data_IF_049286637941
#
_entry.id   IF_049286637941
#
_cell.length_a   1.000
_cell.length_b   1.000
_cell.length_c   1.000
_cell.angle_alpha   90.00
_cell.angle_beta   90.00
_cell.angle_gamma   90.00
#
_symmetry.space_group_name_H-M   'P 1'
#
loop_
_entity.id
_entity.type
_entity.pdbx_description
1 polymer ?
#
# COMPACT_ATOMS: atom_id res chain seq x y z
N UNK A 1 7.94 -22.19 9.80
CA UNK A 1 6.84 -22.44 9.36
C UNK A 1 6.17 -23.23 7.70
N UNK A 2 5.72 -24.36 7.65
CA UNK A 2 4.80 -24.50 6.37
C UNK A 2 3.82 -23.67 5.85
N UNK A 3 4.23 -23.06 5.31
CA UNK A 3 3.06 -22.36 4.31
C UNK A 3 2.07 -23.44 3.98
N UNK A 4 0.20 -23.04 3.96
CA UNK A 4 -0.17 -24.70 3.41
C UNK A 4 0.18 -24.25 1.98
N UNK A 5 -0.84 -25.34 0.90
CA UNK A 5 -1.06 -25.28 -0.46
C UNK A 5 -1.84 -24.51 -0.26
N UNK A 6 -2.76 -24.80 0.04
CA UNK A 6 -3.80 -23.33 -0.25
C UNK A 6 -4.24 -22.60 1.24
N UNK A 7 -5.11 -21.55 0.98
CA UNK A 7 -5.51 -20.93 1.97
C UNK A 7 -6.61 -21.83 2.93
N UNK A 8 -6.61 -21.84 4.05
CA UNK A 8 -7.52 -22.41 5.54
C UNK A 8 -9.17 -21.67 5.08
N UNK A 9 -8.94 -20.08 5.16
CA UNK A 9 -9.52 -19.62 4.63
C UNK A 9 -10.78 -19.42 3.09
N UNK A 10 -11.73 -19.28 2.51
CA UNK A 10 -12.37 -18.89 2.15
C UNK A 10 -12.12 -17.83 1.58
N UNK A 11 -12.21 -17.10 -0.21
CA UNK A 11 -11.93 -15.85 -0.71
C UNK A 11 -12.93 -15.04 0.20
N UNK A 12 -13.99 -15.43 0.63
CA UNK A 12 -15.26 -14.50 1.24
C UNK A 12 -14.32 -13.80 2.48
N UNK A 13 -13.71 -14.47 2.98
CA UNK A 13 -12.95 -14.40 4.27
C UNK A 13 -11.90 -13.17 4.29
N UNK A 14 -11.42 -12.51 3.07
CA UNK A 14 -10.49 -11.58 3.37
C UNK A 14 -11.29 -9.85 2.77
N UNK A 15 -10.83 -9.10 3.24
CA UNK A 15 -11.41 -8.13 3.64
C UNK A 15 -11.06 -6.92 2.92
N UNK A 16 -9.66 -7.16 2.93
CA UNK A 16 -8.90 -5.93 3.08
C UNK A 16 -7.83 -6.52 1.59
N UNK A 17 -7.76 -5.77 0.56
CA UNK A 17 -6.98 -5.62 -0.65
C UNK A 17 -5.75 -4.87 -0.68
N UNK A 18 -4.30 -5.26 -0.99
CA UNK A 18 -3.40 -4.81 -0.61
C UNK A 18 -2.84 -4.57 -2.25
N UNK A 19 -2.24 -3.52 -3.07
CA UNK A 19 -1.65 -3.61 -4.59
C UNK A 19 -0.39 -2.72 -4.07
N UNK A 20 0.90 -3.63 -4.45
CA UNK A 20 2.02 -2.98 -4.91
C UNK A 20 2.47 -2.73 -6.20
N UNK A 21 3.03 -1.67 -6.76
CA UNK A 21 3.66 -1.55 -7.99
C UNK A 21 4.90 -2.91 -8.52
N UNK A 22 5.56 -2.92 -7.04
CA UNK A 22 7.02 -3.56 -7.65
C UNK A 22 7.37 -4.47 -6.96
N UNK A 23 8.32 -5.66 -7.00
CA UNK A 23 8.39 -7.05 -6.73
C UNK A 23 9.12 -6.78 -5.11
N UNK A 24 10.01 -5.64 -4.52
CA UNK A 24 10.66 -5.16 -3.67
C UNK A 24 9.66 -4.73 -2.52
N UNK A 25 8.46 -4.53 -2.88
CA UNK A 25 6.91 -3.67 -2.12
C UNK A 25 6.28 -5.31 -1.93
N UNK A 26 6.07 -5.58 -3.02
CA UNK A 26 5.17 -7.05 -2.56
C UNK A 26 5.94 -7.73 -1.26
N UNK A 27 7.54 -8.06 -1.93
CA UNK A 27 8.21 -8.55 -0.58
C UNK A 27 8.08 -7.88 0.85
N UNK A 28 7.93 -6.86 1.22
CA UNK A 28 7.82 -6.36 2.29
C UNK A 28 6.30 -6.58 2.80
N UNK A 29 5.34 -6.13 1.54
CA UNK A 29 4.01 -6.27 2.10
C UNK A 29 3.79 -7.93 2.72
N UNK A 30 4.30 -9.28 1.70
CA UNK A 30 4.40 -10.26 2.39
C UNK A 30 5.55 -10.40 3.86
N UNK A 31 6.57 -10.10 3.64
CA UNK A 31 7.46 -9.58 4.83
C UNK A 31 6.30 -8.80 6.36
N UNK A 32 5.66 -8.61 6.17
CA UNK A 32 4.96 -8.13 7.14
C UNK A 32 3.75 -8.10 7.75
N UNK A 33 3.28 -9.44 6.68
CA UNK A 33 2.24 -10.56 7.38
C UNK A 33 1.87 -11.07 8.72
N UNK A 34 1.33 -10.88 9.30
CA UNK A 34 1.55 -12.06 10.96
C UNK A 34 1.86 -13.54 10.33
N UNK A 35 0.46 -14.06 10.05
CA UNK A 35 0.61 -15.00 8.97
C UNK A 35 0.26 -15.11 7.36
N UNK A 36 1.28 -16.05 6.77
CA UNK A 36 0.71 -16.53 5.24
C UNK A 36 -0.02 -17.69 5.06
N UNK A 37 -1.13 -17.40 4.49
CA UNK A 37 -2.12 -18.44 3.98
C UNK A 37 -1.91 -19.14 2.85
N UNK A 38 -1.05 -19.44 2.21
CA UNK A 38 -0.98 -19.74 0.77
C UNK A 38 -1.67 -19.10 -0.20
N UNK A 39 -2.41 -20.45 -1.13
CA UNK A 39 -3.16 -19.85 -2.51
C UNK A 39 -4.58 -19.85 -1.98
N UNK A 40 -5.28 -19.04 -2.86
CA UNK A 40 -7.20 -19.10 -3.00
C UNK A 40 -7.34 -20.75 -2.95
N UNK A 41 -8.00 -20.42 -1.83
CA UNK A 41 -8.79 -21.99 -1.77
C UNK A 41 -9.69 -22.42 -2.90
N UNK A 42 -9.98 -21.40 -3.41
CA UNK A 42 -11.01 -21.10 -4.51
C UNK A 42 -10.33 -20.50 -5.78
N UNK A 43 -9.46 -21.23 -6.67
CA UNK A 43 -8.78 -20.78 -7.35
C UNK A 43 -9.35 -19.43 -8.69
N UNK A 44 -9.01 -18.11 -8.76
CA UNK A 44 -9.51 -17.28 -9.56
C UNK A 44 -9.98 -17.92 -10.78
N UNK A 45 -10.69 -17.06 -11.49
CA UNK A 45 -11.17 -16.97 -12.80
C UNK A 45 -9.99 -17.23 -14.01
N UNK A 46 -10.30 -17.84 -15.19
CA UNK A 46 -8.94 -17.74 -16.21
C UNK A 46 -8.81 -16.38 -16.39
N UNK A 47 -9.70 -15.83 -16.75
CA UNK A 47 -9.56 -14.80 -17.10
C UNK A 47 -8.92 -13.34 -16.02
N UNK A 48 -8.56 -13.81 -14.37
CA UNK A 48 -8.25 -13.09 -13.52
C UNK A 48 -6.19 -13.92 -13.49
N UNK A 49 -5.26 -12.91 -13.85
CA UNK A 49 -4.32 -13.09 -14.26
C UNK A 49 -3.16 -12.30 -13.28
N UNK A 50 -3.60 -12.22 -12.14
CA UNK A 50 -3.03 -11.50 -10.66
C UNK A 50 -2.59 -12.63 -10.12
N UNK A 51 -1.28 -13.12 -9.71
CA UNK A 51 -0.86 -13.67 -8.61
C UNK A 51 -0.56 -12.63 -7.14
N UNK A 52 -1.98 -13.98 -6.06
CA UNK A 52 -2.23 -13.64 -4.63
C UNK A 52 -1.25 -13.83 -4.06
N UNK A 53 -1.00 -12.80 -2.74
CA UNK A 53 -0.61 -13.17 -1.22
C UNK A 53 -1.34 -13.08 -0.40
N UNK A 54 -1.66 -14.24 0.37
CA UNK A 54 -2.90 -14.04 1.34
C UNK A 54 -2.20 -14.07 2.40
N UNK A 55 -3.13 -13.37 3.56
CA UNK A 55 -2.24 -13.48 4.93
C UNK A 55 -3.23 -12.42 6.02
N UNK A 56 -2.84 -12.71 7.22
CA UNK A 56 -3.04 -11.85 8.19
C UNK A 56 -2.47 -10.75 8.62
N UNK A 57 -3.43 -9.41 8.46
CA UNK A 57 -2.08 -8.15 9.80
C UNK A 57 -2.89 -8.05 10.81
N UNK A 58 -2.89 -8.36 12.27
CA UNK A 58 -3.56 -8.73 13.44
C UNK A 58 -5.00 -9.04 13.29
N UNK A 59 -5.92 -8.45 13.46
CA UNK A 59 -7.36 -9.58 13.02
C UNK A 59 -7.69 -9.38 11.56
N UNK A 60 -7.01 -8.14 10.54
CA UNK A 60 -7.71 -8.63 9.11
C UNK A 60 -6.75 -9.48 8.18
N UNK A 61 -7.71 -10.16 7.50
CA UNK A 61 -7.70 -11.26 6.60
C UNK A 61 -7.38 -9.73 5.13
N UNK A 62 -5.79 -10.20 4.78
CA UNK A 62 -5.12 -9.67 3.50
C UNK A 62 -4.84 -10.07 2.38
N UNK A 63 -5.51 -9.24 1.36
CA UNK A 63 -4.97 -10.05 0.15
C UNK A 63 -4.39 -8.89 -0.38
N UNK A 64 -2.73 -9.23 -0.89
CA UNK A 64 -1.71 -8.38 -1.64
C UNK A 64 -1.45 -8.85 -3.13
N UNK A 65 -1.40 -8.25 -3.87
CA UNK A 65 -0.98 -8.36 -5.40
C UNK A 65 -0.10 -7.71 -5.82
N UNK A 66 0.47 -8.03 -6.94
CA UNK A 66 1.17 -6.71 -7.59
C UNK A 66 1.08 -6.64 -9.05
N UNK A 67 1.06 -5.34 -9.61
CA UNK A 67 1.11 -4.85 -10.81
C UNK A 67 2.29 -6.26 -11.71
N UNK A 68 2.00 -6.22 -12.86
CA UNK A 68 2.67 -7.08 -13.69
C UNK A 68 4.18 -6.99 -14.21
N UNK A 69 4.81 -7.33 -14.29
CA UNK A 69 6.31 -6.95 -15.04
C UNK A 69 6.26 -6.33 -15.89
N UNK A 70 6.56 -5.09 -15.91
CA UNK A 70 6.84 -3.70 -16.49
C UNK A 70 5.58 -2.99 -17.35
N UNK A 71 4.62 -3.79 -16.68
CA UNK A 71 3.28 -2.80 -17.02
C UNK A 71 3.02 -1.70 -15.56
N UNK A 72 3.41 -0.67 -15.53
CA UNK A 72 2.98 0.30 -14.11
C UNK A 72 2.03 1.46 -14.57
N UNK A 73 1.25 1.70 -13.60
CA UNK A 73 0.15 2.74 -13.45
C UNK A 73 -1.08 2.42 -13.52
N UNK A 74 -1.53 3.72 -13.52
CA UNK A 74 -3.31 3.69 -12.80
C UNK A 74 -4.15 2.44 -14.18
N UNK A 75 -3.51 2.39 -15.21
CA UNK A 75 -4.46 1.27 -15.64
C UNK A 75 -4.47 -0.27 -15.51
N UNK A 76 -2.66 -0.37 -15.06
CA UNK A 76 -2.55 -2.06 -14.73
C UNK A 76 -3.21 -1.94 -13.30
N UNK A 77 -3.04 -1.22 -12.44
CA UNK A 77 -3.06 -1.19 -11.09
C UNK A 77 -5.19 -1.16 -11.08
N UNK A 78 -5.79 -0.75 -11.89
CA UNK A 78 -7.37 -0.58 -12.42
C UNK A 78 -7.69 -2.72 -12.78
N UNK A 79 -6.98 -2.99 -13.37
CA UNK A 79 -7.38 -4.36 -14.01
C UNK A 79 -6.57 -5.09 -12.62
N UNK A 80 -5.89 -4.86 -12.29
CA UNK A 80 -5.08 -5.91 -10.57
C UNK A 80 -6.26 -5.71 -9.74
N UNK A 81 -7.00 -4.43 -9.13
CA UNK A 81 -7.71 -4.29 -8.50
C UNK A 81 -9.20 -4.97 -8.92
N UNK A 82 -9.65 -4.93 -9.78
CA UNK A 82 -11.24 -5.06 -10.81
C UNK A 82 -10.82 -6.80 -10.64
N UNK A 83 -9.61 -7.44 -10.86
CA UNK A 83 -9.88 -9.00 -10.99
C UNK A 83 -9.47 -9.28 -9.49
N UNK A 84 -8.89 -8.67 -8.77
CA UNK A 84 -8.86 -9.30 -7.19
C UNK A 84 -10.33 -8.75 -6.51
N UNK A 85 -11.31 -7.97 -7.14
CA UNK A 85 -12.69 -7.80 -6.55
C UNK A 85 -13.53 -8.85 -7.23
N UNK A 86 -13.14 -9.65 -7.79
CA UNK A 86 -14.03 -10.79 -8.40
C UNK A 86 -13.59 -11.86 -7.53
N UNK A 87 -12.52 -12.31 -7.73
CA UNK A 87 -11.69 -13.24 -7.04
C UNK A 87 -12.29 -13.17 -5.22
N UNK A 88 -12.26 -11.71 -4.93
CA UNK A 88 -12.21 -11.75 -3.18
C UNK A 88 -13.37 -10.50 -2.84
N UNK A 89 -15.42 -11.21 -3.17
CA UNK A 89 -15.85 -10.39 -3.41
C UNK A 89 -16.17 -9.61 -2.13
N UNK A 90 -15.85 -10.15 -1.05
CA UNK A 90 -15.93 -9.47 0.13
C UNK A 90 -14.61 -8.33 0.90
N UNK A 91 -14.06 -8.09 -0.33
CA UNK A 91 -13.03 -6.67 0.24
C UNK A 91 -14.05 -5.36 -0.13
N UNK A 92 -13.53 -4.90 1.55
CA UNK A 92 -14.21 -3.77 1.60
C UNK A 92 -13.33 -2.25 1.55
N UNK A 93 -11.66 -2.52 1.86
CA UNK A 93 -10.70 -1.66 1.81
C UNK A 93 -9.41 -1.86 0.82
N UNK A 94 -9.54 -1.18 -0.20
CA UNK A 94 -8.27 -1.04 -1.23
C UNK A 94 -7.32 -0.51 -0.78
N UNK A 95 -6.00 -0.65 -0.40
CA UNK A 95 -4.90 -0.14 -0.18
C UNK A 95 -3.50 -0.09 -1.20
N UNK A 96 -3.54 0.94 -2.26
CA UNK A 96 -2.45 1.25 -2.58
C UNK A 96 -0.83 1.39 -2.07
N UNK A 97 -0.22 0.36 -1.46
CA UNK A 97 0.83 1.03 -1.11
C UNK A 97 2.42 1.03 -1.87
N UNK A 98 3.55 1.47 -2.18
CA UNK A 98 4.27 1.07 -2.48
C UNK A 98 5.25 2.36 -2.10
N UNK A 99 6.56 2.60 -3.02
CA UNK A 99 7.15 3.57 -3.02
C UNK A 99 7.18 5.14 -3.65
N UNK A 100 7.37 5.86 -2.72
CA UNK A 100 6.79 7.24 -3.57
C UNK A 100 8.23 8.30 -3.58
N UNK A 101 8.51 8.88 -4.59
CA UNK A 101 9.35 10.47 -4.44
C UNK A 101 8.50 11.39 -3.73
N UNK A 102 9.51 11.97 -2.64
CA UNK A 102 9.09 13.09 -1.80
C UNK A 102 9.48 14.58 -2.56
N UNK A 103 8.70 15.18 -2.87
CA UNK A 103 9.41 16.76 -2.97
C UNK A 103 8.62 17.80 -1.36
N UNK A 104 9.71 18.02 -0.94
CA UNK A 104 9.72 18.70 0.38
C UNK A 104 9.43 20.05 0.09
N UNK A 105 8.78 21.10 0.93
CA UNK A 105 8.43 22.43 0.59
C UNK A 105 8.86 22.93 1.75
N UNK A 106 10.18 23.42 1.99
CA UNK A 106 10.52 23.81 3.12
C UNK A 106 10.33 25.62 3.20
N UNK A 107 9.66 25.83 2.38
CA UNK A 107 9.04 27.98 2.53
C UNK A 107 7.97 27.30 3.85
N UNK A 108 6.93 25.94 3.27
CA UNK A 108 5.85 26.15 3.89
C UNK A 108 5.97 24.94 5.24
N UNK A 109 7.11 24.86 5.55
CA UNK A 109 7.62 24.23 6.01
C UNK A 109 7.20 22.54 6.29
N UNK A 110 6.82 22.22 5.22
CA UNK A 110 6.82 20.27 4.63
C UNK A 110 8.15 19.83 4.87
N UNK A 111 9.04 19.33 5.62
CA UNK A 111 9.51 18.44 5.66
C UNK A 111 9.51 16.50 5.32
N UNK A 112 9.71 16.46 4.04
CA UNK A 112 9.12 14.77 3.64
C UNK A 112 10.52 14.64 3.72
N UNK A 113 10.82 13.58 4.54
CA UNK A 113 12.27 13.04 4.48
C UNK A 113 12.66 11.34 3.93
N UNK A 114 13.24 10.61 3.73
CA UNK A 114 13.34 9.42 2.85
C UNK A 114 13.22 8.70 3.92
N UNK A 115 12.49 7.22 4.30
CA UNK A 115 11.50 6.87 4.96
C UNK A 115 10.20 7.08 5.89
N UNK A 116 9.69 8.79 5.46
CA UNK A 116 8.44 8.78 5.70
C UNK A 116 7.66 8.27 5.29
N UNK A 117 6.36 7.70 5.83
CA UNK A 117 5.05 7.05 5.46
C UNK A 117 3.83 8.06 5.30
N UNK A 118 4.03 8.13 4.20
CA UNK A 118 2.83 9.39 3.74
C UNK A 118 1.24 8.91 3.65
N UNK A 119 0.51 9.15 4.74
CA UNK A 119 -1.27 8.64 4.24
C UNK A 119 -1.83 9.63 3.61
N UNK A 120 -2.45 9.27 2.31
CA UNK A 120 -3.27 10.22 1.49
C UNK A 120 -4.41 10.57 2.94
N UNK A 121 -4.29 12.37 2.80
CA UNK A 121 -5.49 12.52 3.80
C UNK A 121 -5.45 13.74 3.32
N UNK A 122 -6.30 14.40 1.98
CA UNK A 122 -6.49 16.09 1.79
C UNK A 122 -8.65 15.95 1.67
N UNK A 123 -8.65 17.32 2.55
CA UNK A 123 -10.06 17.33 2.66
C UNK A 123 -10.70 18.03 1.37
N UNK A 124 -9.80 17.84 0.41
CA UNK A 124 -10.93 18.70 -1.08
C UNK A 124 -10.61 17.98 -1.81
N UNK A 125 -9.56 17.17 -2.15
CA UNK A 125 -9.38 16.06 -3.39
C UNK A 125 -9.23 14.70 -3.25
N UNK A 126 -9.84 14.44 -1.71
CA UNK A 126 -9.67 12.60 -1.07
C UNK A 126 -7.62 12.50 -0.94
N UNK A 127 -6.97 13.49 -1.40
CA UNK A 127 -5.68 12.98 -0.76
C UNK A 127 -4.86 12.55 -1.76
N UNK A 128 -5.33 12.27 -2.98
CA UNK A 128 -4.70 12.31 -4.37
C UNK A 128 -4.70 13.25 -5.77
N UNK A 129 -4.17 13.28 -6.26
CA UNK A 129 -4.32 14.67 -7.62
C UNK A 129 -3.76 13.82 -8.54
N UNK A 130 -4.38 13.98 -9.86
CA UNK A 130 -4.49 13.12 -10.52
C UNK A 130 -3.41 14.24 -11.83
N UNK A 131 -2.21 14.26 -11.50
CA UNK A 131 -1.76 15.31 -12.56
C UNK A 131 -1.32 15.45 -14.03
N UNK A 132 -1.57 14.17 -14.81
CA UNK A 132 -1.78 14.14 -15.81
C UNK A 132 -3.15 13.98 -16.43
N UNK A 133 -4.41 14.49 -15.52
CA UNK A 133 -5.55 14.49 -15.97
C UNK A 133 -5.96 16.11 -15.53
N UNK A 134 -5.36 17.29 -16.35
CA UNK A 134 -5.84 18.47 -16.56
C UNK A 134 -6.08 19.56 -17.81
N UNK A 135 -6.32 20.22 -17.66
CA UNK A 135 -6.05 21.44 -18.82
C UNK A 135 -5.33 22.41 -18.60
N UNK A 136 -4.58 23.06 -19.52
CA UNK A 136 -3.64 24.44 -19.76
C UNK A 136 -4.94 25.87 -20.04
N UNK A 137 -4.83 26.31 -19.41
CA UNK A 137 -6.06 27.62 -19.35
C UNK A 137 -4.88 28.81 -20.95
N UNK A 138 -5.76 29.46 -21.25
CA UNK A 138 -4.97 30.63 -21.85
C UNK A 138 -4.33 31.58 -21.10
N UNK A 139 -4.25 31.85 -19.75
CA UNK A 139 -3.60 32.32 -18.66
C UNK A 139 -2.24 31.71 -18.94
N UNK A 140 -2.01 30.50 -19.23
CA UNK A 140 -1.46 29.78 -18.63
C UNK A 140 -1.12 28.80 -17.47
N UNK A 141 -2.10 28.93 -16.55
CA UNK A 141 -2.90 28.42 -15.40
C UNK A 141 -3.28 26.93 -15.51
N UNK A 142 -2.78 25.74 -15.02
CA UNK A 142 -3.17 24.43 -15.02
C UNK A 142 -4.33 24.09 -14.01
N UNK A 143 -5.53 23.70 -14.37
CA UNK A 143 -6.69 23.17 -14.55
C UNK A 143 -6.83 21.96 -13.98
N UNK A 144 -6.47 21.24 -12.90
CA UNK A 144 -7.05 19.70 -12.48
C UNK A 144 -8.66 19.37 -12.72
N UNK A 145 -8.57 18.48 -13.70
CA UNK A 145 -10.08 18.00 -14.18
C UNK A 145 -10.63 16.89 -13.72
N UNK A 146 -9.85 16.59 -13.06
CA UNK A 146 -9.28 14.95 -11.82
C UNK A 146 -9.82 15.55 -10.59
N UNK A 147 -11.16 14.89 -9.51
CA UNK A 147 -10.97 15.25 -8.04
C UNK A 147 -11.24 13.42 -8.22
N UNK A 148 -10.43 12.42 -7.10
CA UNK A 148 -10.92 11.43 -6.50
C UNK A 148 -11.84 11.54 -5.40
N UNK A 149 -12.85 10.27 -4.86
CA UNK A 149 -13.81 10.60 -3.93
C UNK A 149 -12.52 10.57 -2.58
N UNK A 150 -12.82 11.13 -1.57
CA UNK A 150 -12.42 10.88 -0.50
C UNK A 150 -12.65 9.61 -0.09
N UNK A 151 -11.58 8.84 1.12
CA UNK A 151 -11.60 7.75 1.41
C UNK A 151 -12.90 7.24 2.17
N UNK A 152 -13.67 6.55 2.36
CA UNK A 152 -14.35 5.85 3.40
C UNK A 152 -14.58 6.42 4.67
N UNK A 153 -15.80 6.89 5.16
CA UNK A 153 -15.37 7.43 6.64
C UNK A 153 -15.17 6.25 8.00
N UNK A 154 -14.98 5.69 7.43
CA UNK A 154 -14.10 4.39 8.67
C UNK A 154 -13.00 4.30 8.39
N UNK A 155 -11.85 4.85 7.16
CA UNK A 155 -10.88 4.89 7.04
C UNK A 155 -10.25 6.19 7.46
N UNK A 156 -11.12 7.41 7.52
CA UNK A 156 -10.93 8.75 8.11
C UNK A 156 -11.20 8.76 9.56
N UNK A 157 -12.09 7.71 10.36
CA UNK A 157 -11.86 7.69 11.98
C UNK A 157 -10.83 6.55 12.18
N UNK A 158 -10.27 5.75 11.22
CA UNK A 158 -9.37 5.09 11.86
C UNK A 158 -7.75 5.79 11.86
N UNK A 159 -7.34 6.88 10.98
CA UNK A 159 -6.87 7.45 11.34
C UNK A 159 -6.63 8.61 11.59
N UNK A 160 -7.82 9.38 11.91
CA UNK A 160 -7.98 10.10 13.37
C UNK A 160 -7.34 9.51 14.64
N UNK A 161 -7.82 8.30 14.54
CA UNK A 161 -7.38 7.55 16.02
C UNK A 161 -5.92 7.26 16.19
N UNK A 162 -5.52 6.85 14.88
CA UNK A 162 -3.57 6.47 14.51
C UNK A 162 -3.23 8.36 14.50
N UNK A 163 -3.48 9.35 14.47
CA UNK A 163 -3.43 10.53 14.66
C UNK A 163 -3.49 10.87 16.13
N UNK A 164 -4.42 10.63 16.90
CA UNK A 164 -4.33 10.84 18.30
C UNK A 164 -3.42 9.37 19.12
N UNK A 165 -3.40 8.53 18.42
CA UNK A 165 -2.19 7.53 19.02
C UNK A 165 -0.66 8.14 19.00
N UNK A 166 -0.46 8.49 18.16
CA UNK A 166 1.10 9.35 17.92
C UNK A 166 1.04 10.96 18.32
N UNK A 167 0.19 10.98 19.40
CA UNK A 167 0.06 12.52 19.89
C UNK A 167 0.72 11.47 21.60
N UNK A 168 0.62 10.64 21.58
CA UNK A 168 0.33 10.21 23.17
C UNK A 168 1.44 9.29 23.13
N UNK A 169 2.23 9.15 21.66
CA UNK A 169 3.29 7.62 21.98
C UNK A 169 3.56 7.50 20.59
N UNK A 170 4.95 7.30 20.58
CA UNK A 170 5.91 6.70 19.28
C UNK A 170 5.19 6.25 18.59
N UNK A 171 5.40 6.28 17.16
CA UNK A 171 5.29 5.07 16.07
C UNK A 171 6.09 3.77 16.01
N UNK A 172 4.99 3.15 15.87
CA UNK A 172 6.03 1.80 16.05
C UNK A 172 6.37 0.96 14.65
N UNK A 173 7.29 1.81 13.35
CA UNK A 173 7.67 1.78 12.08
C UNK A 173 8.69 0.89 12.46
N UNK A 174 9.61 1.01 13.65
CA UNK A 174 11.07 0.27 13.39
C UNK A 174 10.98 -0.83 14.09
N UNK A 175 10.04 -1.12 15.18
CA UNK A 175 9.58 -2.28 15.66
C UNK A 175 9.30 -3.16 14.30
N UNK A 176 8.43 -2.84 13.68
CA UNK A 176 7.78 -4.02 12.76
C UNK A 176 8.70 -4.03 11.97
N UNK A 177 9.72 -3.00 11.37
CA UNK A 177 10.77 -3.23 10.16
C UNK A 177 11.46 -4.50 11.36
N UNK A 178 11.82 -4.22 12.44
CA UNK A 178 12.97 -5.11 13.05
C UNK A 178 12.42 -6.55 13.16
N UNK A 179 10.97 -6.80 13.21
CA UNK A 179 10.29 -8.20 13.58
C UNK A 179 10.38 -8.53 12.09
N UNK A 180 10.08 -8.07 10.98
CA UNK A 180 10.13 -8.37 9.72
C UNK A 180 11.67 -9.44 9.26
N UNK A 181 12.63 -8.50 9.92
CA UNK A 181 14.06 -8.58 9.75
C UNK A 181 14.60 -9.91 10.32
N UNK A 182 14.14 -10.22 11.50
CA UNK A 182 14.11 -11.09 12.29
C UNK A 182 13.68 -12.19 12.16
N UNK A 183 12.45 -12.26 11.70
CA UNK A 183 11.76 -13.25 10.54
C UNK A 183 12.33 -13.76 9.31
N UNK A 184 12.94 -12.75 8.60
CA UNK A 184 13.84 -13.25 6.75
C UNK A 184 14.57 -12.52 6.92
N UNK A 185 15.67 -13.06 7.51
CA UNK A 185 17.54 -12.43 7.46
C UNK A 185 17.95 -12.64 5.28
N UNK A 186 17.46 -13.04 5.27
CA UNK A 186 17.70 -12.95 3.97
C UNK A 186 17.70 -11.83 3.61
N UNK A 187 16.60 -10.73 3.61
CA UNK A 187 15.83 -9.41 3.62
C UNK A 187 16.57 -8.20 4.01
N UNK A 188 17.98 -8.42 5.06
CA UNK A 188 18.43 -7.48 5.75
C UNK A 188 19.75 -8.08 5.20
N UNK A 189 19.87 -9.06 4.59
CA UNK A 189 21.18 -8.94 3.99
C UNK A 189 20.68 -9.06 2.27
N UNK A 190 19.95 -8.31 1.64
CA UNK A 190 19.64 -7.51 0.90
C UNK A 190 19.34 -6.05 0.63
N UNK A 191 19.29 -5.28 2.08
CA UNK A 191 19.68 -3.92 2.53
C UNK A 191 18.59 -3.72 2.91
N UNK A 192 17.30 -4.42 2.99
CA UNK A 192 16.12 -4.00 3.59
C UNK A 192 16.80 -3.44 5.15
N UNK A 193 16.55 -2.33 5.35
CA UNK A 193 16.60 -1.30 6.60
C UNK A 193 16.06 0.01 6.24
N UNK A 194 15.85 0.88 7.93
CA UNK A 194 16.18 2.01 7.51
C UNK A 194 16.97 2.58 7.64
N UNK A 195 17.57 3.38 6.09
CA UNK A 195 19.49 3.67 6.24
C UNK A 195 19.60 4.70 7.20
N UNK A 196 18.60 5.55 8.02
CA UNK A 196 19.35 6.39 9.05
C UNK A 196 19.00 7.70 8.52
N UNK A 197 19.27 8.82 9.38
CA UNK A 197 19.30 10.15 8.95
C UNK A 197 20.45 10.89 8.15
N UNK A 198 21.53 10.24 8.61
CA UNK A 198 22.55 10.25 7.93
C UNK A 198 22.69 9.93 6.31
N UNK A 199 22.08 8.87 6.04
CA UNK A 199 21.59 9.01 4.55
C UNK A 199 20.63 9.41 3.73
N UNK A 200 19.75 10.59 4.64
CA UNK A 200 18.60 11.36 4.31
C UNK A 200 19.20 12.46 3.07
N UNK A 201 18.79 12.04 1.62
CA UNK A 201 19.62 13.01 0.96
C UNK A 201 18.83 12.70 -0.43
N UNK A 202 17.61 14.15 -0.69
CA UNK A 202 16.89 14.56 -1.00
C UNK A 202 17.83 15.01 -2.79
N UNK A 203 17.70 14.60 -3.66
CA UNK A 203 18.32 14.84 -4.87
C UNK A 203 17.55 15.93 -5.83
#
# INVERSE_FOLDING_TARGET
MTTPARSPFTNKEYTVGWICALSVELAAAKGMMDEVHGEPQTPPAEADNNSYILGSMGRFKVVAARLPIRQLGSSSATAVAKEMLFTFPRIRVGLLVGIGAGIPDYDNDVDIRLGDVVISSSPKTGGVVVYDFGKALADGSFESLCVLNSPLRSLGSALGKLQTDHLMQENKIAYYIEKMLERFPLMRSKGYSHPGHAADRLF
#
